data_IF_287127603548
#
_entry.id   IF_287127603548
#
_cell.length_a   1.000
_cell.length_b   1.000
_cell.length_c   1.000
_cell.angle_alpha   90.00
_cell.angle_beta   90.00
_cell.angle_gamma   90.00
#
_symmetry.space_group_name_H-M   'P 1'
#
loop_
_entity.id
_entity.type
_entity.pdbx_description
1 polymer ?
#
# COMPACT_ATOMS: atom_id res chain seq x y z
N UNK A 1 7.71 9.24 6.82
CA UNK A 1 9.00 9.34 7.41
C UNK A 1 9.82 8.44 7.39
N UNK A 2 9.45 6.88 7.15
CA UNK A 2 10.23 6.11 6.59
C UNK A 2 10.98 6.33 5.34
N UNK A 3 10.38 6.39 4.28
CA UNK A 3 10.49 6.54 2.50
C UNK A 3 11.08 7.75 2.47
N UNK A 4 11.18 8.79 3.59
CA UNK A 4 12.03 10.07 3.59
C UNK A 4 13.48 9.75 3.91
N UNK A 5 13.70 8.99 4.89
CA UNK A 5 15.28 8.62 5.57
C UNK A 5 15.90 7.70 4.35
N UNK A 6 15.23 6.62 3.82
CA UNK A 6 15.95 6.19 3.13
C UNK A 6 16.19 6.79 1.51
N UNK A 7 15.67 7.70 1.06
CA UNK A 7 15.87 8.72 0.23
C UNK A 7 16.96 9.44 0.72
N UNK A 8 17.41 10.09 1.78
CA UNK A 8 18.15 10.71 1.63
C UNK A 8 19.51 9.64 2.20
N UNK A 9 19.41 8.07 1.32
CA UNK A 9 20.22 7.00 1.55
C UNK A 9 21.05 6.89 2.61
N UNK A 10 20.02 7.26 4.42
CA UNK A 10 20.23 6.74 5.71
C UNK A 10 19.90 5.80 5.98
N UNK A 11 19.69 4.66 5.02
CA UNK A 11 18.78 3.23 5.62
C UNK A 11 18.27 2.64 4.07
N UNK A 12 17.89 1.43 4.75
CA UNK A 12 17.43 0.66 3.62
C UNK A 12 16.21 -0.17 4.09
N UNK A 13 15.16 -0.78 3.40
CA UNK A 13 14.20 -2.00 4.50
C UNK A 13 12.91 -1.71 3.10
N UNK A 14 11.72 -3.22 3.73
CA UNK A 14 10.77 -2.93 3.18
C UNK A 14 9.85 -1.69 2.62
N UNK A 15 9.12 -1.79 1.33
CA UNK A 15 8.63 -0.66 2.01
C UNK A 15 7.30 -1.24 0.77
N UNK A 16 6.03 -0.72 0.97
CA UNK A 16 5.05 -1.21 -0.23
C UNK A 16 5.14 -0.05 -1.91
N UNK A 17 5.29 -0.83 -2.22
CA UNK A 17 5.50 -0.95 -4.37
C UNK A 17 4.60 0.39 -4.56
N UNK A 18 3.24 0.51 -3.93
CA UNK A 18 2.78 2.16 -4.45
C UNK A 18 3.15 2.91 -3.94
N UNK A 19 3.95 3.31 -2.68
CA UNK A 19 4.43 4.58 -1.82
C UNK A 19 5.96 4.52 -2.78
N UNK A 20 6.46 3.71 -3.40
CA UNK A 20 7.86 4.19 -4.01
C UNK A 20 7.96 3.58 -5.45
N UNK A 21 7.16 3.70 -5.99
CA UNK A 21 6.87 3.60 -7.27
C UNK A 21 7.66 4.08 -8.22
N UNK A 22 6.64 5.42 -8.02
CA UNK A 22 8.33 6.67 -8.68
C UNK A 22 9.20 6.53 -8.67
N UNK A 23 9.77 6.41 -7.34
CA UNK A 23 11.26 6.04 -7.19
C UNK A 23 12.20 5.47 -7.44
N UNK A 24 11.11 4.12 -7.95
CA UNK A 24 11.66 3.27 -8.36
C UNK A 24 11.90 3.40 -10.15
N UNK A 25 10.98 3.65 -10.39
CA UNK A 25 10.75 4.15 -11.68
C UNK A 25 11.99 5.16 -12.44
N UNK A 26 12.39 6.26 -11.40
CA UNK A 26 13.10 7.42 -11.89
C UNK A 26 14.22 7.08 -11.54
N UNK A 27 14.69 5.83 -10.74
CA UNK A 27 16.29 5.29 -10.35
C UNK A 27 16.28 6.12 -8.86
N UNK A 28 16.09 6.46 -8.33
CA UNK A 28 15.90 7.72 -6.93
C UNK A 28 16.12 6.27 -6.01
N UNK A 29 15.21 5.35 -5.70
CA UNK A 29 15.62 4.03 -5.22
C UNK A 29 15.57 3.00 -6.20
N UNK A 30 16.48 1.82 -5.81
CA UNK A 30 16.80 0.56 -6.12
C UNK A 30 16.32 -0.34 -5.60
N UNK A 31 15.61 -1.31 -6.47
CA UNK A 31 14.89 -2.65 -5.33
C UNK A 31 16.22 -4.00 -5.11
N UNK A 32 16.27 -4.10 -3.61
CA UNK A 32 17.08 -5.00 -3.34
C UNK A 32 15.97 -6.50 -3.65
N UNK A 33 15.28 -6.97 -3.93
CA UNK A 33 14.51 -7.85 -4.37
C UNK A 33 15.29 -8.64 -4.88
N UNK A 34 15.53 -10.28 -4.61
CA UNK A 34 16.28 -10.90 -5.19
C UNK A 34 15.38 -12.77 -5.12
N UNK A 35 15.96 -13.65 -6.04
CA UNK A 35 15.57 -15.29 -5.54
C UNK A 35 15.37 -15.34 -4.21
N UNK A 36 16.36 -14.50 -3.66
CA UNK A 36 17.01 -15.11 -2.03
C UNK A 36 16.98 -14.07 -1.01
N UNK A 37 16.01 -12.51 -1.25
CA UNK A 37 15.30 -11.60 -0.79
C UNK A 37 13.97 -11.20 -1.20
N UNK A 38 13.35 -12.32 -0.65
CA UNK A 38 11.91 -12.26 -1.47
C UNK A 38 10.97 -10.54 -0.87
N UNK A 39 10.18 -9.70 -1.40
CA UNK A 39 9.23 -8.87 -0.67
C UNK A 39 8.22 -10.03 -0.07
N UNK A 40 7.46 -8.89 0.73
CA UNK A 40 6.69 -9.62 1.51
C UNK A 40 5.29 -8.81 1.24
N UNK A 41 4.04 -9.90 0.99
CA UNK A 41 2.96 -9.60 0.48
C UNK A 41 2.49 -8.77 2.04
N UNK A 42 1.51 -7.83 1.86
CA UNK A 42 1.05 -7.21 3.19
C UNK A 42 -0.40 -6.84 2.70
N UNK A 43 -1.62 -7.47 3.36
CA UNK A 43 -2.98 -6.95 3.32
C UNK A 43 -3.20 -6.09 3.85
N UNK A 44 -3.89 -4.96 3.08
CA UNK A 44 -4.55 -3.63 3.57
C UNK A 44 -5.95 -3.84 3.77
N UNK A 45 -5.91 -3.32 4.75
CA UNK A 45 -7.81 -3.33 4.71
C UNK A 45 -8.28 -2.11 5.47
N UNK A 46 -9.28 -2.02 5.13
CA UNK A 46 -10.10 -0.92 5.39
C UNK A 46 -11.10 -1.35 6.57
N UNK A 47 -11.29 -0.62 7.76
CA UNK A 47 -12.40 -0.84 8.61
C UNK A 47 -12.79 0.38 8.86
N UNK A 48 -14.28 0.08 9.34
CA UNK A 48 -15.07 1.08 9.82
C UNK A 48 -15.83 0.61 11.00
N UNK A 49 -16.10 1.80 11.85
CA UNK A 49 -17.07 1.11 13.35
C UNK A 49 -18.49 1.15 12.02
N UNK A 50 -19.53 -0.01 13.32
CA UNK A 50 -20.49 -1.13 12.92
C UNK A 50 -21.27 -0.34 13.85
N UNK A 51 -22.63 -0.41 13.11
CA UNK A 51 -24.00 0.00 13.54
C UNK A 51 -24.67 1.47 13.27
N UNK A 52 -23.65 2.48 12.86
CA UNK A 52 -24.34 3.92 12.34
C UNK A 52 -23.85 4.35 11.07
N UNK A 53 -25.11 5.17 10.27
CA UNK A 53 -24.91 5.64 9.33
C UNK A 53 -23.89 6.44 9.33
N UNK A 54 -22.59 6.26 8.79
CA UNK A 54 -22.06 7.17 8.28
C UNK A 54 -22.18 8.36 7.94
N UNK A 55 -21.95 9.56 7.62
CA UNK A 55 -22.00 11.07 7.29
C UNK A 55 -21.93 10.92 5.95
N UNK A 56 -22.76 11.40 4.77
CA UNK A 56 -22.55 11.27 3.32
C UNK A 56 -21.18 11.22 2.54
N UNK A 57 -20.31 12.00 2.93
CA UNK A 57 -18.85 11.61 2.83
C UNK A 57 -18.47 10.36 2.84
N UNK A 58 -18.76 9.98 4.35
CA UNK A 58 -17.72 8.32 4.84
C UNK A 58 -18.92 7.78 4.30
N UNK A 59 -19.92 7.51 3.92
CA UNK A 59 -20.55 6.40 2.95
C UNK A 59 -20.10 6.06 1.45
N UNK A 60 -20.19 7.62 0.96
CA UNK A 60 -19.45 7.70 -0.60
C UNK A 60 -18.39 6.77 -0.21
N UNK A 61 -17.48 7.11 0.66
CA UNK A 61 -16.19 6.93 0.64
C UNK A 61 -16.39 5.14 0.42
N UNK A 62 -16.75 4.58 1.60
CA UNK A 62 -16.63 3.41 1.87
C UNK A 62 -17.31 2.28 0.54
N UNK A 63 -18.31 3.29 0.65
CA UNK A 63 -18.92 2.55 -1.10
C UNK A 63 -17.58 2.53 -2.48
N UNK A 64 -17.14 3.61 -2.41
CA UNK A 64 -15.35 3.24 -3.50
C UNK A 64 -14.52 2.43 -3.08
N UNK A 65 -14.25 2.25 -1.59
CA UNK A 65 -13.42 1.37 -1.02
C UNK A 65 -13.70 0.05 -1.31
N UNK A 66 -15.15 -0.41 -0.94
CA UNK A 66 -15.77 -1.38 -1.15
C UNK A 66 -15.48 -2.22 -2.95
N UNK A 67 -16.04 -1.00 -3.61
CA UNK A 67 -15.81 -1.40 -5.35
C UNK A 67 -14.45 -1.59 -5.73
N UNK A 68 -13.43 -1.26 -4.98
CA UNK A 68 -11.48 -1.58 -5.20
C UNK A 68 -11.62 -2.85 -4.46
N UNK A 69 -12.10 -3.08 -3.36
CA UNK A 69 -11.59 -4.46 -3.14
C UNK A 69 -11.91 -5.43 -3.56
N UNK A 70 -13.27 -5.25 -4.94
CA UNK A 70 -13.14 -6.54 -5.31
C UNK A 70 -13.02 -7.05 -6.28
N UNK A 71 -12.12 -5.87 -6.87
CA UNK A 71 -11.22 -5.59 -8.31
C UNK A 71 -9.33 -6.25 -7.87
N UNK A 72 -9.08 -6.88 -6.49
CA UNK A 72 -8.06 -7.29 -5.99
C UNK A 72 -7.84 -8.84 -6.05
N UNK A 73 -7.14 -9.27 -7.66
CA UNK A 73 -7.30 -10.89 -7.97
C UNK A 73 -6.36 -11.61 -6.72
N UNK A 74 -5.94 -11.36 -5.72
CA UNK A 74 -5.32 -11.97 -4.78
C UNK A 74 -6.10 -12.51 -3.42
N UNK A 75 -7.81 -11.88 -3.88
CA UNK A 75 -8.53 -12.29 -2.48
C UNK A 75 -8.67 -13.80 -2.35
N UNK A 76 -8.75 -14.16 -3.32
CA UNK A 76 -9.15 -16.04 -4.22
C UNK A 76 -8.56 -16.75 -3.52
N UNK A 77 -7.04 -16.46 -2.88
CA UNK A 77 -6.00 -17.73 -3.03
C UNK A 77 -5.52 -17.60 -1.51
#
# INVERSE_FOLDING_TARGET
MKKEVILQALGWGPMPDFLVAAELRDGRLNSMASSYFHGGLIELVAARRAGNAHGAAASALWCVLQGSADSNPERER
#
